data_IF_480124518018
#
_entry.id   IF_480124518018
#
_cell.length_a   1.000
_cell.length_b   1.000
_cell.length_c   1.000
_cell.angle_alpha   90.00
_cell.angle_beta   90.00
_cell.angle_gamma   90.00
#
_symmetry.space_group_name_H-M   'P 1'
#
loop_
_entity.id
_entity.type
_entity.pdbx_description
1 polymer ?
#
# COMPACT_ATOMS: atom_id res chain seq x y z
N UNK A 1 39.96 -10.89 1.02
CA UNK A 1 38.91 -10.26 1.70
C UNK A 1 37.79 -9.56 0.58
N UNK A 2 38.69 -9.00 -0.46
CA UNK A 2 38.52 -7.57 -0.98
C UNK A 2 37.43 -7.88 -2.18
N UNK A 3 37.73 -9.56 -2.68
CA UNK A 3 36.76 -9.86 -3.89
C UNK A 3 35.46 -10.69 -2.93
N UNK A 4 35.40 -10.73 -1.86
CA UNK A 4 34.44 -11.40 -1.52
C UNK A 4 33.63 -10.02 -1.11
N UNK A 5 34.23 -8.85 -0.57
CA UNK A 5 33.44 -7.73 0.02
C UNK A 5 32.57 -6.96 -1.62
N UNK A 6 33.17 -7.37 -2.69
CA UNK A 6 32.85 -6.83 -3.83
C UNK A 6 31.81 -8.15 -4.15
N UNK A 7 31.46 -9.21 -4.06
CA UNK A 7 30.70 -10.02 -4.08
C UNK A 7 29.06 -9.57 -2.60
N UNK A 8 29.67 -9.27 -1.79
CA UNK A 8 29.03 -8.94 -0.66
C UNK A 8 28.08 -7.38 -1.61
N UNK A 9 28.95 -6.31 -2.05
CA UNK A 9 28.09 -5.23 -2.81
C UNK A 9 27.03 -5.26 -3.88
N UNK A 10 27.31 -6.54 -4.97
CA UNK A 10 26.76 -6.97 -5.68
C UNK A 10 25.55 -7.99 -5.20
N UNK A 11 25.62 -7.98 -4.12
CA UNK A 11 24.70 -9.53 -4.08
C UNK A 11 23.25 -8.45 -3.28
N UNK A 12 24.27 -7.53 -2.46
CA UNK A 12 22.93 -6.11 -2.30
C UNK A 12 22.29 -4.71 -2.95
N UNK A 13 23.38 -5.19 -4.01
CA UNK A 13 22.73 -3.99 -5.21
C UNK A 13 21.64 -5.12 -6.01
N UNK A 14 21.95 -6.10 -6.11
CA UNK A 14 20.73 -6.90 -6.80
C UNK A 14 19.55 -7.12 -5.79
N UNK A 15 19.87 -7.01 -4.39
CA UNK A 15 18.24 -7.55 -4.02
C UNK A 15 17.61 -5.93 -3.60
N UNK A 16 18.43 -4.89 -3.68
CA UNK A 16 17.41 -3.55 -3.33
C UNK A 16 16.52 -3.60 -4.73
N UNK A 17 17.46 -3.65 -6.07
CA UNK A 17 17.06 -3.47 -7.19
C UNK A 17 15.69 -4.80 -7.75
N UNK A 18 15.60 -6.01 -7.13
CA UNK A 18 14.65 -7.15 -6.96
C UNK A 18 13.16 -6.27 -5.92
N UNK A 19 13.64 -5.73 -5.31
CA UNK A 19 13.16 -5.12 -4.02
C UNK A 19 12.19 -4.38 -4.76
N UNK A 20 13.03 -3.42 -5.38
CA UNK A 20 12.60 -1.67 -6.24
C UNK A 20 11.87 -2.65 -7.69
N UNK A 21 11.73 -3.53 -8.25
CA UNK A 21 11.28 -4.26 -9.07
C UNK A 21 9.52 -4.79 -8.68
N UNK A 22 9.50 -5.64 -7.51
CA UNK A 22 8.60 -5.96 -7.09
C UNK A 22 7.33 -4.92 -6.26
N UNK A 23 8.16 -3.73 -5.74
CA UNK A 23 7.17 -2.61 -5.82
C UNK A 23 6.83 -1.96 -6.79
N UNK A 24 7.53 -1.72 -7.59
CA UNK A 24 6.82 -0.81 -9.23
C UNK A 24 5.87 -1.96 -9.95
N UNK A 25 5.67 -3.36 -9.97
CA UNK A 25 5.05 -3.89 -10.40
C UNK A 25 3.61 -3.46 -9.87
N UNK A 26 3.63 -3.56 -8.85
CA UNK A 26 1.99 -3.35 -7.87
C UNK A 26 2.67 -1.61 -6.75
N UNK A 27 2.58 -0.46 -7.36
CA UNK A 27 2.74 0.67 -6.47
C UNK A 27 1.75 0.88 -5.88
N UNK A 28 0.35 0.25 -5.69
CA UNK A 28 -1.07 0.55 -5.38
C UNK A 28 -1.08 -0.42 -3.89
N UNK A 29 -0.58 -1.48 -4.15
CA UNK A 29 -0.43 -2.60 -3.04
C UNK A 29 0.68 -2.23 -2.36
N UNK A 30 1.75 -1.13 -2.75
CA UNK A 30 2.96 -0.95 -1.76
C UNK A 30 2.55 0.30 -1.14
N UNK A 31 1.96 1.29 -1.68
CA UNK A 31 1.33 2.50 -1.17
C UNK A 31 0.18 2.37 -0.34
N UNK A 32 -0.71 1.21 -0.15
CA UNK A 32 -1.28 0.55 0.94
C UNK A 32 -0.74 0.14 2.31
N UNK A 33 0.42 -0.19 1.62
CA UNK A 33 1.45 -1.16 2.94
C UNK A 33 2.07 -0.17 3.76
N UNK A 34 2.42 1.21 2.71
CA UNK A 34 2.78 2.41 3.29
C UNK A 34 1.98 3.16 4.47
N UNK A 35 0.82 2.97 4.33
CA UNK A 35 -0.32 3.39 5.03
C UNK A 35 -0.52 2.86 6.34
N UNK A 36 -0.75 1.49 5.63
CA UNK A 36 -0.76 0.68 6.99
C UNK A 36 0.14 0.83 8.43
N UNK A 37 1.28 1.21 7.66
CA UNK A 37 2.67 2.02 9.09
C UNK A 37 1.87 2.70 9.62
N UNK A 38 0.84 3.38 9.42
CA UNK A 38 -0.09 4.75 10.06
C UNK A 38 1.07 6.03 10.85
N UNK A 39 1.77 6.09 9.79
CA UNK A 39 2.65 7.11 9.92
C UNK A 39 2.10 8.54 9.05
N UNK A 40 2.01 8.02 8.27
CA UNK A 40 1.77 9.30 6.85
C UNK A 40 -0.09 8.96 6.71
N UNK A 41 -0.89 9.86 6.48
CA UNK A 41 -2.59 9.56 6.57
C UNK A 41 -2.76 10.23 5.43
N UNK A 42 -1.94 11.36 5.33
CA UNK A 42 -2.62 12.02 3.72
C UNK A 42 -2.17 11.19 2.25
N UNK A 43 -3.28 11.07 1.66
CA UNK A 43 -2.98 10.10 0.46
C UNK A 43 -1.84 10.23 -0.40
N UNK A 44 -1.88 12.12 -0.74
CA UNK A 44 -0.74 12.12 -1.35
C UNK A 44 0.88 11.95 -1.03
N UNK A 45 0.60 11.97 0.61
CA UNK A 45 2.22 12.17 0.82
C UNK A 45 2.09 10.78 0.54
N UNK A 46 1.62 9.51 1.34
CA UNK A 46 1.52 8.31 0.97
C UNK A 46 2.35 8.02 -0.32
N UNK A 47 1.56 8.46 -1.52
CA UNK A 47 1.73 8.19 -3.09
C UNK A 47 3.19 8.74 -3.22
N UNK A 48 3.92 10.47 -2.57
CA UNK A 48 5.19 10.60 -2.49
C UNK A 48 6.34 9.64 -2.05
N UNK A 49 5.44 9.38 -0.53
CA UNK A 49 6.67 8.75 0.17
C UNK A 49 6.69 6.90 -0.38
N UNK A 50 6.35 6.88 -1.18
CA UNK A 50 6.09 5.61 -1.70
C UNK A 50 6.90 5.32 -2.53
N UNK A 51 7.04 6.68 -3.83
CA UNK A 51 8.20 7.30 -5.03
C UNK A 51 9.36 7.67 -4.44
N UNK A 52 9.82 8.10 -3.44
CA UNK A 52 10.78 8.41 -3.19
C UNK A 52 11.71 7.18 -2.52
N UNK A 53 10.91 6.52 -1.71
CA UNK A 53 11.60 4.75 -1.58
C UNK A 53 11.93 4.21 -2.41
N UNK A 54 11.01 3.91 -3.81
CA UNK A 54 11.63 3.32 -5.05
C UNK A 54 12.33 4.07 -5.49
N UNK A 55 12.35 5.18 -5.66
CA UNK A 55 14.04 5.69 -6.39
C UNK A 55 14.79 5.74 -5.58
N UNK A 56 14.74 5.71 -4.39
CA UNK A 56 15.47 5.51 -3.10
C UNK A 56 16.44 4.06 -3.12
N UNK A 57 15.94 2.69 -3.47
CA UNK A 57 16.11 1.68 -3.81
C UNK A 57 16.38 1.60 -4.57
N UNK A 58 16.46 2.20 -6.19
CA UNK A 58 17.00 1.65 -7.17
C UNK A 58 18.24 2.62 -6.95
N UNK A 59 18.14 3.78 -6.73
CA UNK A 59 19.45 4.68 -6.86
C UNK A 59 20.83 3.99 -5.63
N UNK A 60 20.53 3.28 -4.98
CA UNK A 60 21.41 2.58 -3.62
C UNK A 60 21.62 1.35 -4.76
N UNK A 61 20.73 0.77 -4.83
CA UNK A 61 21.20 -0.68 -5.42
C UNK A 61 21.73 -0.62 -6.69
N UNK A 62 21.61 0.22 -7.66
CA UNK A 62 22.43 0.82 -8.96
C UNK A 62 24.30 1.57 -8.46
N UNK A 63 24.23 2.16 -7.39
CA UNK A 63 25.02 2.54 -7.16
C UNK A 63 26.37 1.19 -6.15
N UNK A 64 25.24 0.18 -5.76
CA UNK A 64 26.04 -1.02 -4.80
C UNK A 64 26.31 -1.85 -6.11
N UNK A 65 25.64 -1.75 -7.14
CA UNK A 65 26.25 -2.86 -8.48
C UNK A 65 27.65 -2.31 -9.40
N UNK A 66 27.23 -0.77 -9.54
CA UNK A 66 28.37 -0.28 -10.34
C UNK A 66 29.64 0.09 -9.47
N UNK A 67 29.51 -0.51 -8.20
CA UNK A 67 31.08 0.40 -7.39
C UNK A 67 31.04 1.44 -7.03
N UNK A 68 30.54 2.53 -6.86
CA UNK A 68 30.60 4.12 -7.13
C UNK A 68 31.77 4.34 -6.47
N UNK A 69 32.24 5.76 -6.68
CA UNK A 69 33.42 5.76 -6.02
C UNK A 69 33.42 6.55 -4.30
N UNK A 70 31.60 7.08 -4.40
CA UNK A 70 31.33 7.43 -3.14
C UNK A 70 30.99 6.24 -1.61
N UNK A 71 31.75 5.39 -2.02
CA UNK A 71 31.35 4.08 -1.08
C UNK A 71 30.70 4.07 0.11
N UNK A 72 31.70 4.98 0.93
CA UNK A 72 31.49 5.32 2.30
C UNK A 72 29.91 5.84 2.30
N UNK A 73 29.85 6.48 1.52
CA UNK A 73 28.19 7.34 1.60
C UNK A 73 27.04 6.55 1.13
N UNK A 74 27.13 5.53 0.07
CA UNK A 74 26.55 4.76 -0.35
C UNK A 74 26.24 4.00 0.50
N UNK A 75 27.04 3.12 1.10
CA UNK A 75 27.23 1.92 2.18
C UNK A 75 26.23 2.88 3.46
N UNK A 76 26.93 3.91 3.91
CA UNK A 76 25.89 4.72 4.80
C UNK A 76 24.51 4.92 5.01
N UNK A 77 24.12 5.48 3.82
CA UNK A 77 22.72 5.71 3.12
C UNK A 77 21.88 4.47 2.80
N UNK A 78 22.77 2.96 2.29
CA UNK A 78 21.77 2.23 2.43
C UNK A 78 21.58 1.37 3.89
N UNK A 79 22.93 0.92 4.77
CA UNK A 79 22.57 1.17 6.22
C UNK A 79 21.29 1.56 6.93
N UNK A 80 21.84 3.51 6.43
CA UNK A 80 20.28 4.14 7.12
C UNK A 80 18.62 4.18 6.24
N UNK A 81 18.62 3.61 5.46
CA UNK A 81 17.32 3.11 4.83
C UNK A 81 17.03 2.03 5.43
N UNK A 82 17.92 1.12 5.52
CA UNK A 82 17.39 -0.26 6.27
C UNK A 82 17.04 -0.35 7.92
N UNK A 83 17.46 0.27 8.48
CA UNK A 83 17.77 0.69 9.88
C UNK A 83 16.13 1.60 9.64
N UNK A 84 16.00 2.68 9.25
CA UNK A 84 15.00 3.25 9.28
C UNK A 84 13.68 2.46 8.99
N UNK A 85 13.57 1.74 7.54
CA UNK A 85 12.34 0.77 7.55
C UNK A 85 12.20 -0.66 8.45
N UNK A 86 13.71 -1.07 9.54
CA UNK A 86 13.27 -2.06 10.76
C UNK A 86 12.35 -1.09 11.27
N UNK A 87 13.10 0.58 11.81
CA UNK A 87 12.36 0.88 12.73
C UNK A 87 10.44 0.98 12.53
N UNK A 88 9.96 1.51 11.00
CA UNK A 88 8.92 1.52 10.96
C UNK A 88 8.16 0.26 11.28
N UNK A 89 8.94 -1.25 10.65
CA UNK A 89 7.95 -2.46 10.41
C UNK A 89 8.07 -2.25 12.15
N UNK A 90 8.87 -2.45 13.24
CA UNK A 90 8.85 -2.55 14.50
C UNK A 90 8.23 -2.06 15.29
N UNK A 91 8.11 -0.60 14.99
CA UNK A 91 6.79 0.38 15.36
C UNK A 91 4.93 -0.21 15.08
N UNK A 92 4.77 -0.17 13.61
CA UNK A 92 3.72 -0.73 12.76
C UNK A 92 3.27 -1.74 13.45
N UNK A 93 4.32 -3.05 13.42
CA UNK A 93 3.63 -4.32 14.83
C UNK A 93 3.81 -4.20 15.65
N UNK A 94 4.27 -3.38 16.34
CA UNK A 94 3.97 -3.22 17.81
C UNK A 94 2.60 -2.83 18.29
N UNK A 95 2.48 -1.16 17.52
CA UNK A 95 1.39 -0.61 17.83
C UNK A 95 -0.23 -0.43 16.88
N UNK A 96 0.26 -1.29 15.50
CA UNK A 96 -0.75 -1.34 14.81
C UNK A 96 -1.17 -3.01 13.84
N UNK A 97 -0.53 -3.63 14.63
CA UNK A 97 -0.75 -4.80 14.29
C UNK A 97 -0.31 -5.26 12.86
N UNK A 98 0.97 -4.38 12.12
CA UNK A 98 1.25 -5.07 10.98
C UNK A 98 1.65 -6.48 10.80
N UNK A 99 1.00 -7.41 9.89
CA UNK A 99 1.23 -9.12 9.55
C UNK A 99 2.13 -8.92 8.34
N UNK A 100 2.10 -7.99 7.45
CA UNK A 100 2.90 -7.95 5.76
C UNK A 100 3.89 -6.63 5.66
N UNK A 101 4.85 -7.15 6.01
CA UNK A 101 5.61 -5.51 5.62
C UNK A 101 6.42 -5.06 4.44
N UNK A 102 5.88 -5.75 3.42
CA UNK A 102 5.98 -5.11 1.85
C UNK A 102 6.94 -5.01 1.01
N UNK A 103 8.37 -5.44 1.94
CA UNK A 103 9.08 -5.81 1.63
C UNK A 103 9.50 -6.19 0.20
N UNK A 104 8.76 -7.07 -0.03
CA UNK A 104 8.55 -8.03 -1.42
C UNK A 104 7.31 -8.30 -2.05
N UNK A 105 6.20 -7.49 -2.37
CA UNK A 105 4.97 -7.65 -2.49
C UNK A 105 4.67 -7.88 -4.01
N UNK A 106 3.80 -9.19 -3.60
CA UNK A 106 3.55 -10.38 -4.82
C UNK A 106 4.91 -11.57 -4.33
N UNK A 107 5.90 -11.24 -4.70
CA UNK A 107 6.81 -12.28 -4.42
C UNK A 107 6.50 -13.51 -3.31
N UNK A 108 6.80 -12.66 -1.95
CA UNK A 108 6.55 -13.75 -0.63
C UNK A 108 6.18 -12.72 0.20
N UNK A 109 5.45 -12.75 1.22
CA UNK A 109 4.29 -12.64 2.56
C UNK A 109 5.77 -13.24 3.33
N UNK A 110 6.50 -12.04 3.93
CA UNK A 110 7.30 -11.81 5.35
C UNK A 110 6.83 -11.25 6.28
N UNK A 111 6.20 -11.57 7.16
CA UNK A 111 5.99 -11.40 8.84
C UNK A 111 6.93 -10.29 9.41
N UNK A 112 6.58 -9.62 10.23
CA UNK A 112 7.37 -8.43 10.49
C UNK A 112 9.16 -9.67 11.48
N UNK A 113 9.10 -9.93 12.13
CA UNK A 113 9.98 -11.12 12.60
C UNK A 113 11.01 -11.20 11.63
N UNK A 114 10.55 -11.97 10.51
CA UNK A 114 11.29 -12.40 9.92
C UNK A 114 11.77 -11.53 8.74
N UNK A 115 11.27 -10.31 8.20
CA UNK A 115 11.86 -8.85 7.88
C UNK A 115 13.07 -8.72 8.70
N UNK A 116 12.58 -8.08 10.24
CA UNK A 116 13.76 -7.92 10.86
C UNK A 116 14.96 -8.77 10.53
N UNK A 117 14.98 -9.95 10.71
CA UNK A 117 16.03 -10.97 10.99
C UNK A 117 16.51 -10.90 9.65
N UNK A 118 16.23 -10.90 8.44
CA UNK A 118 16.36 -10.67 7.14
C UNK A 118 17.12 -9.21 6.97
N UNK A 119 16.43 -7.88 7.59
CA UNK A 119 17.61 -6.74 7.94
C UNK A 119 18.48 -6.29 8.33
N UNK A 120 18.78 -7.29 9.64
CA UNK A 120 19.71 -7.52 10.60
C UNK A 120 21.45 -8.38 9.20
N UNK A 121 20.80 -9.13 8.69
CA UNK A 121 21.59 -10.17 7.66
C UNK A 121 22.16 -9.10 6.87
N UNK A 122 20.86 -8.06 5.96
CA UNK A 122 22.02 -6.52 5.12
C UNK A 122 21.89 -6.14 6.02
N UNK A 123 21.84 -6.01 7.15
CA UNK A 123 23.08 -4.63 7.51
C UNK A 123 24.39 -5.26 8.21
N UNK A 124 24.40 -6.85 8.49
CA UNK A 124 25.40 -7.24 8.51
C UNK A 124 26.82 -7.67 7.63
N UNK A 125 25.57 -8.00 6.55
CA UNK A 125 26.36 -7.87 5.18
C UNK A 125 27.13 -6.12 4.59
N UNK A 126 26.61 -5.22 4.18
CA UNK A 126 27.01 -4.11 4.31
C UNK A 126 27.87 -3.80 5.30
N UNK A 127 28.08 -4.00 6.58
CA UNK A 127 29.26 -3.77 7.24
C UNK A 127 30.28 -4.73 7.04
N UNK A 128 29.94 -5.38 6.47
CA UNK A 128 30.82 -6.71 5.69
C UNK A 128 31.98 -6.17 4.65
N UNK A 129 30.66 -5.47 3.87
CA UNK A 129 31.18 -4.93 2.46
C UNK A 129 31.77 -3.94 2.79
N UNK A 130 31.35 -2.98 3.52
CA UNK A 130 32.27 -1.65 3.98
C UNK A 130 33.60 -2.02 4.38
N UNK A 131 34.18 -2.67 5.51
CA UNK A 131 34.81 -2.88 5.81
C UNK A 131 36.24 -3.29 5.06
N UNK A 132 35.79 -4.49 4.44
CA UNK A 132 36.53 -4.57 3.17
C UNK A 132 36.87 -4.46 2.09
N UNK A 133 36.47 -3.16 1.82
CA UNK A 133 36.27 -2.19 0.80
C UNK A 133 36.98 -0.86 1.23
N UNK A 134 37.08 -0.46 2.20
CA UNK A 134 37.86 0.30 3.28
C UNK A 134 39.27 0.59 2.51
N UNK A 135 40.00 -0.82 3.14
CA UNK A 135 41.77 -1.37 2.78
C UNK A 135 41.51 -1.14 1.42
N UNK A 136 40.74 -1.28 0.35
CA UNK A 136 41.38 -0.95 -1.07
C UNK A 136 41.35 0.57 -1.31
N UNK A 137 40.62 1.55 -0.71
CA UNK A 137 40.85 2.69 -1.34
C UNK A 137 42.04 3.92 -0.39
N UNK A 138 42.64 3.12 0.71
CA UNK A 138 43.85 3.49 1.03
C UNK A 138 45.03 3.24 0.31
N UNK A 139 45.24 2.03 -0.55
CA UNK A 139 46.00 1.75 -1.18
C UNK A 139 46.50 1.80 -2.60
N UNK A 140 45.29 2.42 -3.09
CA UNK A 140 45.47 2.80 -4.57
C UNK A 140 44.87 4.06 -5.62
N UNK A 141 45.65 4.77 -4.18
CA UNK A 141 45.73 6.20 -5.21
C UNK A 141 47.32 6.66 -5.73
N UNK A 142 47.53 5.58 -6.66
CA UNK A 142 48.54 5.73 -7.68
C UNK A 142 48.07 6.54 -8.82
N UNK A 143 49.02 7.53 -9.53
CA UNK A 143 48.54 7.78 -10.59
C UNK A 143 48.46 6.98 -12.19
N UNK A 144 47.54 6.63 -12.37
CA UNK A 144 47.27 5.88 -13.52
C UNK A 144 46.40 4.89 -13.54
N UNK A 145 45.32 5.35 -14.35
CA UNK A 145 44.33 4.48 -14.89
C UNK A 145 43.25 5.01 -14.83
N UNK A 146 42.61 6.25 -14.97
CA UNK A 146 40.74 6.47 -15.58
C UNK A 146 40.49 5.52 -16.36
N UNK A 147 40.06 4.51 -16.19
CA UNK A 147 38.86 4.22 -16.79
C UNK A 147 37.42 4.71 -16.60
N UNK A 148 37.10 4.84 -17.28
CA UNK A 148 35.36 6.04 -17.56
C UNK A 148 34.75 4.68 -17.09
N UNK A 149 34.65 4.35 -16.05
CA UNK A 149 32.97 3.17 -15.86
C UNK A 149 32.19 3.80 -16.35
N UNK A 150 31.12 3.57 -17.04
CA UNK A 150 29.82 4.00 -17.43
C UNK A 150 28.60 3.78 -16.25
N UNK A 151 29.21 3.43 -15.11
CA UNK A 151 28.31 3.20 -13.68
C UNK A 151 27.35 4.60 -13.18
N UNK A 152 28.13 5.76 -13.59
CA UNK A 152 27.25 7.00 -13.15
C UNK A 152 25.99 7.36 -14.43
N UNK A 153 26.02 6.80 -15.41
CA UNK A 153 25.23 6.96 -16.43
C UNK A 153 24.23 6.19 -16.08
N UNK A 154 24.30 4.85 -15.78
CA UNK A 154 23.81 3.79 -15.67
C UNK A 154 22.48 4.02 -14.70
N UNK A 155 22.99 4.74 -13.16
CA UNK A 155 22.39 4.94 -11.85
C UNK A 155 21.58 6.54 -12.65
N UNK A 156 21.74 7.44 -12.92
CA UNK A 156 21.56 8.68 -13.83
C UNK A 156 20.00 8.10 -14.35
N UNK A 157 20.36 7.33 -15.56
CA UNK A 157 19.56 6.84 -16.44
C UNK A 157 18.00 5.81 -15.84
N UNK A 158 18.53 4.95 -14.24
CA UNK A 158 17.97 4.43 -13.67
C UNK A 158 16.62 5.57 -12.96
N UNK A 159 17.31 6.49 -12.66
CA UNK A 159 16.60 7.61 -12.08
C UNK A 159 15.94 8.25 -12.65
N UNK A 160 16.24 8.76 -14.38
CA UNK A 160 15.26 9.03 -14.94
C UNK A 160 14.36 8.17 -15.80
N UNK A 161 14.48 6.96 -16.02
CA UNK A 161 12.98 5.86 -15.99
C UNK A 161 12.34 5.95 -14.99
N UNK A 162 12.61 6.19 -13.83
CA UNK A 162 11.53 5.99 -12.50
C UNK A 162 10.84 7.12 -12.78
N UNK A 163 12.12 8.37 -12.41
CA UNK A 163 11.08 9.91 -12.81
C UNK A 163 9.80 10.20 -14.29
N UNK A 164 10.26 9.57 -15.10
CA UNK A 164 9.57 9.51 -16.27
C UNK A 164 8.57 8.41 -16.01
N UNK A 165 8.51 6.69 -15.50
CA UNK A 165 7.74 6.35 -15.20
C UNK A 165 6.70 6.63 -14.11
N UNK A 166 7.13 7.18 -13.35
CA UNK A 166 6.46 8.03 -11.95
C UNK A 166 5.50 9.18 -12.74
N UNK A 167 6.06 10.19 -14.01
CA UNK A 167 5.29 11.35 -14.35
C UNK A 167 4.33 10.24 -15.32
N UNK A 168 4.71 9.58 -15.97
CA UNK A 168 3.66 8.74 -16.67
C UNK A 168 2.70 8.16 -16.20
N UNK A 169 2.89 7.11 -15.01
CA UNK A 169 1.68 7.01 -14.11
C UNK A 169 0.74 8.06 -13.41
N UNK A 170 1.37 9.29 -13.03
CA UNK A 170 0.50 10.46 -12.70
C UNK A 170 -0.15 10.76 -13.13
N UNK A 171 0.57 10.88 -15.16
CA UNK A 171 -0.21 11.14 -16.11
C UNK A 171 -1.73 11.15 -16.54
N UNK A 172 -0.74 9.36 -16.74
CA UNK A 172 -2.09 8.35 -17.67
C UNK A 172 -3.11 8.25 -15.92
N UNK A 173 -2.73 7.88 -14.69
CA UNK A 173 -4.14 7.90 -13.84
C UNK A 173 -4.51 9.19 -13.57
N UNK A 174 -3.91 10.14 -13.32
CA UNK A 174 -4.71 11.77 -13.45
C UNK A 174 -5.35 11.81 -14.64
N UNK A 175 -5.80 11.14 -15.76
CA UNK A 175 -6.51 10.94 -17.09
C UNK A 175 -7.50 10.27 -16.67
N UNK A 176 -7.65 9.27 -16.27
CA UNK A 176 -8.77 8.19 -15.97
C UNK A 176 -9.55 8.42 -14.95
N UNK A 177 -9.72 9.43 -14.09
CA UNK A 177 -10.78 10.10 -13.21
C UNK A 177 -12.40 9.79 -13.82
N UNK A 178 -12.09 9.46 -15.08
CA UNK A 178 -14.01 9.48 -16.02
C UNK A 178 -14.33 8.23 -15.68
N UNK A 179 -13.75 7.19 -14.28
CA UNK A 179 -14.75 6.09 -13.69
C UNK A 179 -15.10 6.81 -12.62
N UNK A 180 -14.21 7.41 -11.95
CA UNK A 180 -14.36 8.37 -10.50
C UNK A 180 -15.15 9.87 -10.94
N UNK A 181 -16.22 9.97 -10.87
CA UNK A 181 -16.52 11.34 -10.95
C UNK A 181 -16.65 11.45 -9.37
N UNK A 182 -15.82 11.72 -8.65
CA UNK A 182 -15.11 12.24 -7.42
C UNK A 182 -15.44 13.66 -7.51
N UNK A 183 -16.95 14.31 -7.52
CA UNK A 183 -17.23 15.59 -7.74
C UNK A 183 -16.71 16.38 -6.38
N UNK A 184 -16.26 15.90 -5.28
CA UNK A 184 -15.63 16.80 -3.71
C UNK A 184 -14.43 16.14 -3.50
N UNK A 185 -14.02 17.48 -3.38
CA UNK A 185 -13.63 17.43 -2.52
C UNK A 185 -13.25 17.07 -0.70
N UNK A 186 -12.28 16.09 -0.83
CA UNK A 186 -12.89 15.31 0.86
C UNK A 186 -12.55 15.92 2.24
N UNK A 187 -13.96 16.17 1.95
CA UNK A 187 -14.58 17.15 3.66
C UNK A 187 -14.07 16.03 4.46
N UNK A 188 -13.12 17.15 5.25
CA UNK A 188 -12.85 16.05 6.57
C UNK A 188 -14.10 15.60 7.65
N UNK A 189 -14.75 16.65 7.79
CA UNK A 189 -16.06 16.16 8.48
C UNK A 189 -16.98 15.40 7.75
N UNK A 190 -17.02 15.23 6.12
CA UNK A 190 -17.97 14.00 5.56
C UNK A 190 -16.88 13.58 4.70
N UNK A 191 -16.32 11.91 4.83
CA UNK A 191 -15.63 11.31 4.23
C UNK A 191 -15.91 10.58 3.02
N UNK A 192 -17.52 10.27 3.27
CA UNK A 192 -18.01 9.28 1.89
C UNK A 192 -18.74 10.38 1.47
N UNK A 193 -18.81 11.78 1.39
CA UNK A 193 -19.39 12.55 0.55
C UNK A 193 -18.23 12.69 -1.29
N UNK A 194 -17.39 11.90 -1.23
CA UNK A 194 -16.82 11.83 -2.57
C UNK A 194 -16.89 10.50 -3.21
N UNK A 195 -18.11 9.91 -2.79
CA UNK A 195 -18.32 8.72 -3.45
C UNK A 195 -19.90 8.58 -3.74
N UNK A 196 -19.49 8.94 -5.35
CA UNK A 196 -21.16 9.53 -5.89
C UNK A 196 -20.81 8.23 -7.33
N UNK A 197 -21.69 7.43 -7.74
CA UNK A 197 -21.67 6.48 -8.40
C UNK A 197 -22.80 6.10 -8.94
N UNK A 198 -22.94 5.44 -10.16
CA UNK A 198 -24.10 5.21 -10.73
C UNK A 198 -24.06 3.47 -10.96
N UNK A 199 -25.12 2.67 -10.13
CA UNK A 199 -25.00 1.28 -10.85
C UNK A 199 -26.52 0.51 -11.04
N UNK A 200 -27.32 0.19 -12.22
CA UNK A 200 -28.30 -0.44 -12.14
C UNK A 200 -29.14 0.62 -12.81
N UNK A 201 -28.68 1.63 -13.29
CA UNK A 201 -29.61 2.81 -13.41
C UNK A 201 -30.05 3.76 -12.33
N UNK A 202 -29.52 3.56 -10.77
CA UNK A 202 -29.73 3.92 -10.01
C UNK A 202 -28.32 4.96 -9.55
N UNK A 203 -28.40 6.41 -8.95
CA UNK A 203 -27.43 7.38 -8.54
C UNK A 203 -27.30 7.30 -7.12
N UNK A 204 -25.69 6.69 -6.57
CA UNK A 204 -25.72 6.82 -5.30
C UNK A 204 -25.17 7.80 -4.83
N UNK A 205 -25.65 9.01 -3.85
CA UNK A 205 -24.31 9.92 -3.61
C UNK A 205 -24.22 9.68 -2.02
N UNK A 206 -23.33 9.10 -1.69
CA UNK A 206 -22.92 8.76 -0.21
C UNK A 206 -22.83 10.39 0.92
N UNK A 207 -22.46 10.91 0.16
CA UNK A 207 -23.05 12.35 0.94
C UNK A 207 -24.25 12.97 1.18
N UNK A 208 -25.06 11.93 0.83
CA UNK A 208 -26.69 13.17 1.15
C UNK A 208 -27.42 11.18 1.47
N UNK A 209 -28.02 11.66 2.67
CA UNK A 209 -29.19 10.46 3.07
C UNK A 209 -28.48 9.30 3.97
N UNK A 210 -28.52 8.51 3.97
CA UNK A 210 -28.63 7.12 4.89
C UNK A 210 -28.41 6.02 3.87
N UNK A 211 -27.47 5.49 4.28
CA UNK A 211 -26.27 4.08 3.30
C UNK A 211 -26.40 2.82 4.57
N UNK A 212 -26.07 1.74 4.33
CA UNK A 212 -24.88 0.77 4.94
C UNK A 212 -23.66 0.31 3.92
N UNK A 213 -22.92 0.82 3.98
CA UNK A 213 -21.48 0.72 2.99
C UNK A 213 -20.80 -0.48 3.67
N UNK A 214 -20.70 -1.78 2.50
CA UNK A 214 -19.56 -2.82 3.16
C UNK A 214 -18.21 -2.10 2.21
N UNK A 215 -17.47 -2.56 3.07
CA UNK A 215 -15.77 -2.71 2.53
C UNK A 215 -15.22 -3.68 2.68
N UNK A 216 -15.10 -4.32 0.93
CA UNK A 216 -14.96 -5.55 1.23
C UNK A 216 -13.46 -5.58 -0.11
N UNK A 217 -12.69 -6.67 -0.56
CA UNK A 217 -11.80 -6.99 -1.02
C UNK A 217 -12.35 -8.42 -1.94
N UNK A 218 -12.00 -8.14 -3.14
CA UNK A 218 -12.54 -9.02 -3.54
C UNK A 218 -11.34 -10.62 -3.63
N UNK A 219 -10.49 -10.71 -3.38
CA UNK A 219 -9.42 -11.68 -2.92
C UNK A 219 -9.60 -12.38 -1.50
N UNK A 220 -10.22 -11.25 -0.23
CA UNK A 220 -10.32 -11.95 1.10
C UNK A 220 -11.65 -13.18 1.04
N UNK A 221 -10.74 -14.13 1.38
CA UNK A 221 -12.08 -15.13 1.93
C UNK A 221 -12.89 -15.02 2.89
N UNK A 222 -12.64 -14.00 4.00
CA UNK A 222 -13.62 -13.34 4.85
C UNK A 222 -14.85 -12.68 4.38
N UNK A 223 -14.48 -12.21 3.36
CA UNK A 223 -15.03 -10.94 2.51
C UNK A 223 -16.23 -11.75 1.29
N UNK A 224 -15.61 -13.09 0.93
CA UNK A 224 -16.31 -14.01 -0.24
C UNK A 224 -17.63 -15.02 1.35
N UNK A 225 -16.95 -15.13 2.06
CA UNK A 225 -17.94 -15.75 3.30
C UNK A 225 -19.14 -15.12 3.39
N UNK A 226 -18.82 -13.69 3.45
CA UNK A 226 -20.05 -12.82 4.47
C UNK A 226 -20.77 -12.26 3.73
N UNK A 227 -20.82 -12.31 2.32
CA UNK A 227 -21.56 -12.18 1.29
C UNK A 227 -22.99 -12.61 1.03
N UNK A 228 -23.56 -13.99 1.74
CA UNK A 228 -24.47 -14.16 2.20
C UNK A 228 -25.08 -13.63 3.36
N UNK A 229 -24.60 -13.10 4.27
CA UNK A 229 -24.99 -12.68 5.45
C UNK A 229 -25.03 -11.21 5.25
N UNK A 230 -24.71 -10.22 4.34
CA UNK A 230 -25.12 -9.13 4.18
C UNK A 230 -25.78 -9.01 2.72
N UNK A 231 -26.08 -10.29 2.25
CA UNK A 231 -27.13 -10.05 1.54
C UNK A 231 -28.61 -9.90 2.30
N UNK A 232 -29.02 -11.05 3.40
CA UNK A 232 -29.78 -10.54 4.40
C UNK A 232 -30.29 -9.48 5.28
N UNK A 233 -29.02 -8.84 5.04
CA UNK A 233 -29.26 -7.30 5.51
C UNK A 233 -29.91 -6.67 4.19
N UNK A 234 -29.84 -6.66 3.38
CA UNK A 234 -30.41 -5.87 2.15
C UNK A 234 -31.63 -6.57 2.22
N UNK A 235 -31.95 -7.77 1.75
CA UNK A 235 -33.82 -8.50 1.61
C UNK A 235 -34.22 -8.15 2.94
N UNK A 236 -34.06 -7.74 4.03
CA UNK A 236 -34.43 -8.13 5.41
C UNK A 236 -35.66 -6.65 5.09
N UNK A 237 -35.44 -5.42 3.92
CA UNK A 237 -36.18 -4.52 3.50
C UNK A 237 -35.68 -3.50 5.09
N UNK A 238 -35.22 -3.36 5.71
CA UNK A 238 -35.32 -2.57 7.21
C UNK A 238 -34.59 -1.74 7.03
N UNK A 239 -33.44 -2.03 6.40
CA UNK A 239 -32.52 -0.87 6.11
C UNK A 239 -32.42 0.42 4.94
N UNK A 240 -31.68 1.62 5.62
CA UNK A 240 -31.34 2.48 3.65
C UNK A 240 -30.56 1.57 3.00
N UNK A 241 -30.12 2.19 1.88
CA UNK A 241 -29.22 1.61 0.70
C UNK A 241 -28.54 0.73 1.05
N UNK A 242 -28.14 -0.34 0.51
CA UNK A 242 -26.82 -1.03 0.82
C UNK A 242 -25.76 -0.88 0.03
N UNK A 243 -24.59 -0.92 0.19
CA UNK A 243 -23.73 -0.26 -1.10
C UNK A 243 -22.44 -0.87 -0.72
N UNK A 244 -22.05 -1.34 -1.38
CA UNK A 244 -20.43 -2.06 -1.33
C UNK A 244 -19.24 -1.26 -2.13
N UNK A 245 -17.97 -0.87 -1.06
CA UNK A 245 -17.13 -0.10 -1.56
C UNK A 245 -15.77 -1.37 -1.52
N UNK A 246 -15.16 -1.78 -3.00
CA UNK A 246 -14.28 -3.27 -3.00
C UNK A 246 -13.23 -2.64 -3.41
N UNK A 247 -12.01 -3.22 -3.03
CA UNK A 247 -10.70 -3.49 -3.98
C UNK A 247 -10.46 -4.88 -4.80
N UNK A 248 -9.71 -4.32 -5.50
CA UNK A 248 -9.59 -5.71 -6.44
C UNK A 248 -9.65 -5.32 -8.17
N UNK A 249 -8.75 -5.83 -9.18
CA UNK A 249 -8.73 -5.64 -10.22
C UNK A 249 -10.07 -6.18 -11.16
N UNK A 250 -9.66 -5.73 -12.07
CA UNK A 250 -11.30 -6.02 -13.13
C UNK A 250 -11.77 -7.54 -12.73
N UNK A 251 -10.68 -8.07 -13.28
CA UNK A 251 -10.73 -9.94 -13.06
C UNK A 251 -11.30 -10.16 -11.75
N UNK A 252 -10.59 -9.82 -11.11
CA UNK A 252 -10.68 -10.50 -9.37
C UNK A 252 -11.80 -9.79 -9.17
N UNK A 253 -12.83 -8.77 -9.39
CA UNK A 253 -14.11 -8.19 -8.72
C UNK A 253 -15.16 -8.83 -9.74
N UNK A 254 -14.55 -9.74 -11.20
CA UNK A 254 -16.00 -10.71 -11.93
C UNK A 254 -15.77 -11.95 -11.39
N UNK A 255 -14.86 -12.44 -10.64
CA UNK A 255 -14.45 -13.45 -9.96
C UNK A 255 -15.27 -13.68 -8.73
N UNK A 256 -15.51 -12.35 -8.01
CA UNK A 256 -15.86 -12.03 -7.28
C UNK A 256 -17.66 -12.25 -7.28
N UNK A 257 -18.20 -11.93 -7.80
CA UNK A 257 -19.02 -11.55 -8.36
C UNK A 257 -19.36 -13.19 -8.77
N UNK A 258 -19.58 -13.57 -9.75
CA UNK A 258 -19.69 -14.77 -10.09
C UNK A 258 -19.72 -16.18 -9.23
N UNK A 259 -18.76 -15.83 -7.98
CA UNK A 259 -18.19 -16.69 -6.81
C UNK A 259 -19.48 -16.46 -5.66
N UNK A 260 -19.80 -15.11 -5.39
CA UNK A 260 -20.61 -14.56 -4.35
C UNK A 260 -21.85 -14.38 -4.50
N UNK A 261 -22.31 -14.11 -5.61
CA UNK A 261 -23.68 -13.53 -6.15
C UNK A 261 -23.97 -12.92 -4.85
N UNK A 262 -23.51 -11.14 -5.27
CA UNK A 262 -23.89 -9.90 -4.36
C UNK A 262 -25.34 -9.34 -4.92
N UNK A 263 -26.62 -9.37 -4.10
CA UNK A 263 -27.88 -8.82 -4.27
C UNK A 263 -27.43 -7.22 -3.88
N UNK A 264 -26.45 -6.50 -4.03
CA UNK A 264 -26.56 -5.21 -3.94
C UNK A 264 -25.42 -4.18 -4.43
N UNK A 265 -25.35 -3.26 -4.70
CA UNK A 265 -24.46 -2.59 -6.02
C UNK A 265 -22.95 -2.37 -5.14
N UNK A 266 -21.78 -3.04 -6.46
CA UNK A 266 -20.46 -2.84 -5.91
C UNK A 266 -19.78 -1.57 -6.64
N UNK A 267 -19.08 -0.85 -5.80
CA UNK A 267 -18.18 0.17 -6.44
C UNK A 267 -16.42 -0.16 -6.37
N UNK A 268 -16.10 -0.54 -7.33
CA UNK A 268 -14.25 -0.71 -7.28
C UNK A 268 -13.99 0.79 -6.59
N UNK A 269 -12.98 0.66 -5.63
CA UNK A 269 -12.65 1.66 -5.50
C UNK A 269 -10.85 2.03 -5.56
N UNK A 270 -10.32 2.76 -5.21
CA UNK A 270 -8.80 2.61 -5.17
C UNK A 270 -8.16 2.22 -3.87
N UNK A 271 -7.23 1.79 -3.89
CA UNK A 271 -6.75 0.72 -2.41
C UNK A 271 -6.44 2.00 -1.49
N UNK A 272 -6.02 3.01 -1.87
CA UNK A 272 -5.69 4.19 -0.89
C UNK A 272 -6.54 5.16 -0.45
N UNK A 273 -7.84 4.85 -1.24
CA UNK A 273 -9.19 5.18 -0.99
C UNK A 273 -9.32 4.38 0.22
N UNK A 274 -9.76 3.28 -0.14
CA UNK A 274 -10.10 1.71 0.63
C UNK A 274 -9.58 2.24 2.29
N UNK A 275 -7.81 2.37 2.27
CA UNK A 275 -7.45 1.98 3.20
C UNK A 275 -7.73 2.97 4.45
N UNK A 276 -7.90 4.49 3.83
CA UNK A 276 -8.53 5.37 4.55
C UNK A 276 -10.13 4.95 5.33
N UNK A 277 -10.06 4.16 4.92
CA UNK A 277 -11.67 3.53 5.75
C UNK A 277 -11.72 2.35 6.31
N UNK A 278 -11.24 1.33 5.73
CA UNK A 278 -11.04 0.24 6.33
C UNK A 278 -10.22 -0.17 7.88
N UNK A 279 -9.18 0.71 8.53
CA UNK A 279 -8.99 0.62 9.54
C UNK A 279 -7.97 -0.19 10.01
N UNK A 280 -7.61 -1.66 10.13
CA UNK A 280 -6.97 -2.65 10.24
C UNK A 280 -7.28 -3.97 9.33
N UNK A 281 -8.41 -4.30 8.95
CA UNK A 281 -8.45 -5.57 7.82
C UNK A 281 -10.05 -5.58 7.20
N UNK A 282 -10.43 -5.94 6.11
CA UNK A 282 -11.64 -5.86 5.57
C UNK A 282 -12.06 -7.60 6.28
N UNK A 283 -13.64 -7.76 6.34
CA UNK A 283 -14.45 -7.17 5.77
C UNK A 283 -15.25 -5.79 6.81
N UNK A 284 -15.77 -4.87 7.01
CA UNK A 284 -16.32 -3.81 7.48
C UNK A 284 -17.26 -3.45 7.36
N UNK A 285 -18.12 -3.01 7.99
CA UNK A 285 -19.33 -2.21 7.79
C UNK A 285 -19.79 -1.12 8.35
N UNK A 286 -20.22 0.24 7.50
CA UNK A 286 -20.27 0.96 8.52
C UNK A 286 -21.70 1.65 7.39
N UNK A 287 -22.63 2.05 8.92
CA UNK A 287 -23.62 3.41 9.00
C UNK A 287 -22.86 4.39 8.19
N UNK A 288 -23.42 4.68 7.29
CA UNK A 288 -23.15 6.60 6.65
C UNK A 288 -24.67 7.43 7.30
N UNK A 289 -24.22 8.48 7.46
CA UNK A 289 -24.88 9.54 7.18
C UNK A 289 -24.52 10.91 6.73
N UNK A 290 -25.62 11.06 5.97
CA UNK A 290 -24.70 12.42 4.78
C UNK A 290 -23.30 12.44 5.03
N UNK A 291 -22.90 12.03 4.41
CA UNK A 291 -21.64 11.65 4.43
C UNK A 291 -20.36 11.30 5.61
N UNK A 292 -20.84 11.53 6.61
CA UNK A 292 -20.44 10.97 7.64
C UNK A 292 -20.43 9.46 8.25
N UNK A 293 -19.18 8.75 9.05
CA UNK A 293 -19.69 7.40 9.45
C UNK A 293 -20.32 7.68 10.73
N UNK A 294 -21.23 7.00 11.07
CA UNK A 294 -22.03 7.13 12.07
C UNK A 294 -21.94 5.94 13.15
N UNK A 295 -21.79 4.75 12.46
CA UNK A 295 -21.13 3.58 13.00
C UNK A 295 -20.74 2.47 12.52
N UNK A 296 -20.09 1.57 13.30
CA UNK A 296 -18.98 0.73 12.54
C UNK A 296 -18.78 -0.79 12.87
N UNK A 297 -18.97 -2.05 12.03
CA UNK A 297 -18.82 -3.16 12.63
C UNK A 297 -17.55 -3.87 11.86
N UNK A 298 -16.70 -4.64 12.50
CA UNK A 298 -15.96 -5.04 12.25
C UNK A 298 -16.40 -6.62 13.11
N UNK A 299 -15.83 -7.57 11.89
CA UNK A 299 -16.16 -8.91 12.30
C UNK A 299 -15.04 -9.65 11.83
N UNK A 300 -14.42 -11.29 12.32
CA UNK A 300 -13.67 -12.10 12.42
C UNK A 300 -14.81 -13.33 11.98
N UNK A 301 -15.19 -13.56 10.90
CA UNK A 301 -16.18 -14.68 10.99
C UNK A 301 -17.52 -14.52 10.41
N UNK A 302 -18.42 -14.24 11.07
CA UNK A 302 -20.01 -13.91 10.17
C UNK A 302 -20.12 -12.64 10.38
N UNK A 303 -20.95 -11.80 9.73
CA UNK A 303 -21.33 -10.50 9.63
C UNK A 303 -22.52 -10.29 10.68
N UNK A 304 -22.63 -9.32 11.06
CA UNK A 304 -23.33 -9.05 11.98
C UNK A 304 -25.19 -9.11 11.46
N UNK A 305 -25.63 -9.60 12.87
CA UNK A 305 -27.05 -10.28 12.15
C UNK A 305 -28.03 -8.85 11.76
N UNK A 306 -29.00 -8.98 11.25
CA UNK A 306 -30.25 -8.19 11.28
C UNK A 306 -30.50 -7.24 12.49
N UNK A 307 -30.82 -8.61 13.16
CA UNK A 307 -30.88 -7.48 14.95
C UNK A 307 -29.95 -6.50 15.59
N UNK A 308 -28.79 -7.46 15.40
CA UNK A 308 -27.58 -6.44 15.95
C UNK A 308 -27.40 -5.40 15.21
N UNK A 309 -27.66 -5.34 14.28
CA UNK A 309 -27.30 -3.98 13.11
C UNK A 309 -28.75 -2.48 13.27
N UNK A 310 -29.97 -3.40 13.55
CA UNK A 310 -30.69 -2.47 13.51
C UNK A 310 -30.97 -2.31 14.69
N UNK A 311 -30.81 -2.72 16.04
CA UNK A 311 -30.73 -2.03 17.40
C UNK A 311 -29.36 -1.31 17.46
N UNK A 312 -28.43 -1.46 16.73
CA UNK A 312 -27.94 0.31 16.60
C UNK A 312 -27.88 0.93 15.85
N UNK A 313 -28.54 0.54 14.78
CA UNK A 313 -28.99 2.33 13.76
C UNK A 313 -30.15 2.90 14.59
N UNK A 314 -31.09 2.00 15.53
CA UNK A 314 -32.36 2.61 16.14
C UNK A 314 -31.60 3.63 17.21
N UNK A 315 -30.83 3.02 17.97
CA UNK A 315 -30.14 3.77 18.67
C UNK A 315 -29.70 5.21 18.12
N UNK A 316 -28.67 5.49 17.27
CA UNK A 316 -28.31 6.64 16.62
C UNK A 316 -28.98 7.28 15.90
N UNK A 317 -30.34 6.70 15.61
CA UNK A 317 -31.08 7.79 14.85
C UNK A 317 -31.56 8.98 15.91
N UNK A 318 -31.64 10.26 15.32
CA UNK A 318 -32.04 11.24 16.23
C UNK A 318 -33.30 10.98 16.76
N UNK A 319 -33.65 11.63 17.56
CA UNK A 319 -34.99 11.61 18.59
C UNK A 319 -36.01 12.25 17.57
N UNK A 320 -36.49 11.74 16.72
CA UNK A 320 -37.76 12.47 15.82
C UNK A 320 -38.71 13.01 16.92
N UNK A 321 -38.48 14.50 16.86
CA UNK A 321 -39.42 15.52 17.62
C UNK A 321 -40.47 15.46 16.52
#
# INVERSE_FOLDING_TARGET
>A
MVRFARWAEILLGAFFLVSAGAKAVDMDGFGALVSAYNVVKDPALVRASSYLALIAEVALGAALLAGWRFKGLTHFLSAGMTVVYSGLIAYAWKFHGLEDCGCLPGLVKLGPPETLIKNVVLLSLLAFAWYGTRQVSAETEGPGKKLRKPAPLLAIASIVLIAIFAAIDVATRGGDTSALQTTGVADADRPFAQFVFSSSGKEYDLGEGEYLVAMLSATCEHCQASVSGLNALVTSGQFPDFVALMIGTDEEVDDFLVLTEPEFPLQPIEMLTFMSFIGTAPPRLIYVRDGQSVQIWDWDGAPPSVDNVAASVTSVAPATD
#
